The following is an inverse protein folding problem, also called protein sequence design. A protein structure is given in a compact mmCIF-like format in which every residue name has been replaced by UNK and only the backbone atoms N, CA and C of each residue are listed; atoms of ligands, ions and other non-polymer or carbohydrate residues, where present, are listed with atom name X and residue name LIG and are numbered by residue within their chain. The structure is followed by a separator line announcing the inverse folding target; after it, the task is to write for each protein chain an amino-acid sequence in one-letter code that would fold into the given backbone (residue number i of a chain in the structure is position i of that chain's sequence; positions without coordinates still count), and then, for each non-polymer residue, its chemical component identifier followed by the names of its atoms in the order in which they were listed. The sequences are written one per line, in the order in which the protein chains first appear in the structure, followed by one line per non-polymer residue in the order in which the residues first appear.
data_IF_480775175716
#
_entry.id   IF_480775175716
#
_cell.length_a   1.000
_cell.length_b   1.000
_cell.length_c   1.000
_cell.angle_alpha   90.00
_cell.angle_beta   90.00
_cell.angle_gamma   90.00
#
_symmetry.space_group_name_H-M   'P 1'
#
loop_
_entity.id
_entity.type
_entity.pdbx_description
1 polymer ?
#
# COMPACT_ATOMS: atom_id res chain seq x y z
N UNK A 1 -17.74 52.68 1.72
CA UNK A 1 -17.39 52.62 0.23
C UNK A 1 -17.26 50.65 0.20
N UNK A 2 -17.85 50.25 0.15
CA UNK A 2 -17.61 48.51 -0.05
C UNK A 2 -17.33 48.08 -1.76
N UNK A 3 -16.50 47.65 -1.67
CA UNK A 3 -15.67 47.17 -3.21
C UNK A 3 -16.04 45.31 -3.23
N UNK A 4 -17.20 45.29 -3.43
CA UNK A 4 -17.32 43.58 -3.78
C UNK A 4 -16.76 43.26 -5.31
N UNK A 5 -15.74 43.15 -5.29
CA UNK A 5 -15.37 42.58 -7.02
C UNK A 5 -15.81 41.48 -7.32
N UNK A 6 -16.95 41.06 -8.40
CA UNK A 6 -17.58 39.82 -8.86
C UNK A 6 -16.24 39.23 -10.00
N UNK A 7 -15.97 38.33 -9.96
CA UNK A 7 -15.26 37.55 -10.33
C UNK A 7 -15.86 36.49 -11.61
N UNK A 8 -15.92 36.66 -12.60
CA UNK A 8 -16.26 35.81 -13.57
C UNK A 8 -15.65 35.00 -14.07
N UNK A 9 -15.66 33.40 -13.80
CA UNK A 9 -15.11 32.27 -14.55
C UNK A 9 -15.45 31.95 -15.65
N UNK A 10 -14.78 32.31 -16.70
CA UNK A 10 -15.48 31.60 -18.11
C UNK A 10 -14.68 30.78 -18.42
N UNK A 11 -15.14 29.44 -18.26
CA UNK A 11 -14.09 28.28 -18.80
C UNK A 11 -13.52 27.88 -19.49
N UNK A 12 -12.86 27.73 -20.26
CA UNK A 12 -11.64 27.18 -21.96
C UNK A 12 -11.35 25.84 -21.66
N UNK A 13 -11.91 25.08 -22.65
CA UNK A 13 -11.46 23.68 -22.93
C UNK A 13 -9.78 22.79 -22.88
N UNK A 14 -8.97 23.62 -22.52
CA UNK A 14 -7.60 23.44 -22.00
C UNK A 14 -7.37 22.95 -21.07
N UNK A 15 -8.37 22.90 -19.86
CA UNK A 15 -8.55 23.19 -18.69
C UNK A 15 -7.12 22.29 -17.82
N UNK A 16 -6.54 21.67 -17.63
CA UNK A 16 -6.05 20.72 -16.55
C UNK A 16 -5.16 21.76 -15.67
N UNK A 17 -4.06 21.60 -16.98
CA UNK A 17 -2.73 22.89 -16.18
C UNK A 17 -2.81 24.22 -15.80
N UNK A 18 -3.90 25.18 -16.83
CA UNK A 18 -4.20 26.41 -16.77
C UNK A 18 -4.89 26.71 -15.08
N UNK A 19 -5.70 25.63 -15.02
CA UNK A 19 -6.11 25.57 -13.44
C UNK A 19 -5.95 25.81 -12.19
N UNK A 20 -4.33 24.92 -12.22
CA UNK A 20 -3.68 25.03 -11.00
C UNK A 20 -2.76 26.32 -10.94
N UNK A 21 -2.49 26.51 -12.49
CA UNK A 21 -2.00 28.29 -12.42
C UNK A 21 -2.44 29.28 -12.20
N UNK A 22 -3.59 29.05 -12.26
CA UNK A 22 -4.77 30.19 -11.97
C UNK A 22 -4.80 30.16 -10.08
N UNK A 23 -4.79 28.82 -9.67
CA UNK A 23 -5.46 28.71 -8.28
C UNK A 23 -3.72 29.21 -7.59
N UNK A 24 -2.85 29.02 -8.09
CA UNK A 24 -1.99 29.40 -7.27
C UNK A 24 -1.37 30.64 -7.69
N UNK A 25 -2.06 31.42 -8.48
CA UNK A 25 -1.96 32.80 -8.59
C UNK A 25 -2.56 33.60 -7.85
N UNK A 26 -3.57 33.08 -7.83
CA UNK A 26 -4.50 33.74 -6.80
C UNK A 26 -3.99 33.32 -5.15
N UNK A 27 -3.87 32.36 -4.86
CA UNK A 27 -3.36 32.63 -3.81
C UNK A 27 -1.81 33.36 -3.15
N UNK A 28 -1.19 33.33 -4.31
CA UNK A 28 0.49 34.35 -4.09
C UNK A 28 -0.41 35.87 -4.02
N UNK A 29 -1.38 36.14 -4.72
CA UNK A 29 -1.92 37.47 -4.58
C UNK A 29 -2.74 37.66 -3.20
N UNK A 30 -3.05 36.98 -2.55
CA UNK A 30 -4.09 37.08 -1.19
C UNK A 30 -2.55 36.71 -0.16
N UNK A 31 -1.71 36.10 -0.41
CA UNK A 31 -0.19 35.99 0.26
C UNK A 31 0.13 37.38 0.55
N UNK A 32 0.15 37.85 -1.16
CA UNK A 32 0.98 39.64 -1.15
C UNK A 32 0.06 40.64 -0.37
N UNK A 33 -1.41 40.14 -0.02
CA UNK A 33 -2.07 41.64 0.41
C UNK A 33 -1.80 41.01 1.84
N UNK A 34 -1.61 40.08 2.25
CA UNK A 34 -1.42 39.68 3.51
C UNK A 34 0.08 39.96 4.45
N UNK A 35 1.22 40.15 3.48
CA UNK A 35 2.27 40.52 3.37
C UNK A 35 3.34 39.71 3.76
N UNK A 36 2.60 38.28 3.32
CA UNK A 36 3.76 37.10 2.98
C UNK A 36 4.42 36.50 2.12
N UNK A 37 5.52 35.92 2.03
CA UNK A 37 6.28 35.63 0.92
C UNK A 37 5.91 34.16 0.62
N UNK A 38 6.01 33.74 1.25
CA UNK A 38 5.98 31.62 1.69
C UNK A 38 4.94 31.30 2.11
N UNK A 39 4.00 29.92 1.38
CA UNK A 39 3.04 29.65 2.12
C UNK A 39 3.20 29.08 3.22
N UNK A 40 4.67 28.48 3.75
CA UNK A 40 4.58 27.79 4.78
C UNK A 40 4.12 28.64 5.72
N UNK A 41 4.46 30.01 5.88
CA UNK A 41 4.73 31.13 6.89
C UNK A 41 2.87 31.28 7.42
N UNK A 42 2.42 30.44 6.58
CA UNK A 42 0.64 30.71 7.12
C UNK A 42 0.25 29.49 7.33
N UNK A 43 1.04 28.51 7.74
CA UNK A 43 0.65 27.35 7.59
C UNK A 43 0.14 27.42 9.28
N UNK A 44 -1.40 26.90 9.72
CA UNK A 44 -1.63 27.28 11.52
C UNK A 44 -1.69 28.52 11.59
N UNK A 45 -1.31 29.52 11.06
CA UNK A 45 -1.55 30.80 11.56
C UNK A 45 -2.90 31.72 11.58
N UNK A 46 -3.65 31.02 12.28
CA UNK A 46 -5.30 31.47 12.55
C UNK A 46 -5.07 32.89 13.09
N UNK A 47 -4.53 33.60 13.03
CA UNK A 47 -4.40 35.14 13.09
C UNK A 47 -4.66 36.00 12.21
N UNK A 48 -4.48 35.02 11.03
CA UNK A 48 -4.90 36.02 10.13
C UNK A 48 -6.22 35.85 9.20
N UNK A 49 -7.45 34.90 10.29
CA UNK A 49 -8.82 34.56 10.34
C UNK A 49 -9.74 35.92 11.23
N UNK A 50 -10.19 36.09 11.05
CA UNK A 50 -11.51 36.89 11.26
C UNK A 50 -13.00 36.55 11.59
N UNK A 51 -13.34 36.29 12.39
CA UNK A 51 -15.36 35.96 12.51
C UNK A 51 -15.76 36.95 11.12
N UNK A 52 -16.74 36.98 10.59
CA UNK A 52 -17.34 37.60 10.03
C UNK A 52 -18.50 37.68 10.18
N UNK A 53 -19.62 38.39 10.77
CA UNK A 53 -20.99 38.98 11.41
C UNK A 53 -21.87 38.01 10.19
N UNK A 54 -22.96 36.87 11.06
CA UNK A 54 -23.73 36.59 10.26
C UNK A 54 -24.40 36.69 9.61
N UNK A 55 -24.83 36.55 8.38
CA UNK A 55 -26.29 36.87 7.56
C UNK A 55 -27.61 36.62 8.44
N UNK A 56 -27.59 35.75 8.77
CA UNK A 56 -28.75 35.08 9.73
C UNK A 56 -28.79 34.85 10.77
N UNK A 57 -29.81 34.71 11.22
CA UNK A 57 -30.04 34.48 13.10
C UNK A 57 -29.43 33.14 13.65
N UNK A 58 -29.48 32.17 12.57
CA UNK A 58 -28.74 30.83 12.69
C UNK A 58 -27.24 31.15 12.67
N UNK A 59 -26.34 31.57 11.46
CA UNK A 59 -24.90 31.34 11.52
C UNK A 59 -24.63 32.68 12.80
N UNK A 60 -25.31 33.50 13.40
CA UNK A 60 -24.59 33.97 14.55
C UNK A 60 -24.92 33.37 15.72
N UNK A 61 -24.94 32.02 15.60
CA UNK A 61 -25.25 31.30 16.67
C UNK A 61 -24.24 30.18 16.82
N UNK A 62 -23.38 30.27 15.75
CA UNK A 62 -22.20 29.42 15.19
C UNK A 62 -20.91 29.82 16.49
N UNK A 63 -20.76 28.90 17.31
CA UNK A 63 -19.05 29.15 17.64
C UNK A 63 -17.74 28.27 16.92
N UNK A 64 -17.21 29.59 16.56
CA UNK A 64 -16.10 29.01 15.30
C UNK A 64 -15.15 29.37 16.17
N UNK A 65 -15.24 29.78 17.88
CA UNK A 65 -13.85 29.93 18.60
C UNK A 65 -12.92 28.46 18.71
N UNK A 66 -13.56 27.60 18.83
CA UNK A 66 -12.81 25.78 18.27
C UNK A 66 -12.01 26.17 17.14
N UNK A 67 -12.11 26.61 16.02
CA UNK A 67 -11.58 26.50 14.51
C UNK A 67 -10.41 27.69 14.25
N UNK A 68 -10.85 28.65 15.08
CA UNK A 68 -9.63 30.09 15.57
C UNK A 68 -8.21 29.64 16.36
N UNK A 69 -8.35 28.39 17.34
CA UNK A 69 -7.21 27.97 17.78
C UNK A 69 -6.09 28.29 17.78
N UNK A 70 -4.87 28.85 17.89
CA UNK A 70 -3.47 28.71 17.05
C UNK A 70 -2.68 27.59 18.07
N UNK A 71 -2.71 26.51 16.87
CA UNK A 71 -1.78 24.83 17.66
C UNK A 71 -0.40 25.70 18.21
N UNK A 72 -0.37 24.76 19.46
CA UNK A 72 1.12 25.17 19.46
C UNK A 72 1.73 23.98 19.43
N UNK A 73 2.80 24.12 18.45
CA UNK A 73 3.59 22.85 18.01
C UNK A 73 4.08 22.13 19.33
N UNK A 74 4.25 20.71 19.39
CA UNK A 74 5.18 20.34 20.58
C UNK A 74 6.72 20.29 20.62
N UNK A 75 6.98 20.59 21.89
CA UNK A 75 8.51 21.17 21.23
C UNK A 75 9.63 20.08 20.51
N UNK A 76 10.38 20.88 19.67
CA UNK A 76 10.96 19.90 18.49
C UNK A 76 10.44 19.55 17.78
N UNK A 77 8.83 19.82 17.44
CA UNK A 77 7.73 19.59 15.85
C UNK A 77 8.18 21.23 15.29
N UNK A 78 7.51 20.78 13.99
CA UNK A 78 7.44 21.86 12.97
C UNK A 78 5.53 22.30 12.77
N UNK A 79 5.28 23.37 12.49
CA UNK A 79 3.90 23.41 12.25
C UNK A 79 3.40 23.10 10.99
N UNK A 80 4.37 22.50 10.10
CA UNK A 80 4.45 22.18 8.49
C UNK A 80 5.08 21.06 8.39
N UNK A 81 5.26 20.30 7.25
CA UNK A 81 5.58 18.71 6.99
C UNK A 81 7.05 19.39 6.70
N UNK A 82 8.13 19.12 7.66
CA UNK A 82 9.97 19.71 7.55
C UNK A 82 10.17 18.31 7.08
N UNK A 83 9.77 17.28 7.44
CA UNK A 83 10.79 15.55 7.23
C UNK A 83 10.44 15.14 5.69
N UNK A 84 11.52 15.19 4.77
CA UNK A 84 11.31 14.58 3.59
C UNK A 84 11.27 13.52 3.15
N UNK A 85 10.85 12.36 3.86
CA UNK A 85 10.37 11.05 3.57
C UNK A 85 9.73 10.55 5.06
N UNK A 86 9.23 9.49 4.77
CA UNK A 86 7.95 9.11 5.60
C UNK A 86 9.40 7.13 6.27
N UNK A 87 10.15 7.47 6.85
CA UNK A 87 11.15 6.78 6.80
C UNK A 87 9.90 5.06 7.55
N UNK A 88 9.85 3.94 6.82
CA UNK A 88 9.32 2.78 7.46
C UNK A 88 9.65 2.01 8.54
N UNK A 89 8.62 1.65 9.49
CA UNK A 89 8.96 0.77 10.72
C UNK A 89 9.47 -0.12 10.41
N UNK A 90 9.00 -0.73 9.32
CA UNK A 90 9.71 -2.16 8.71
C UNK A 90 10.70 -2.36 8.15
N UNK A 91 11.91 -2.64 8.43
CA UNK A 91 13.44 -2.35 7.66
C UNK A 91 13.39 -3.33 6.42
N UNK A 92 12.41 -4.52 6.39
CA UNK A 92 12.37 -5.35 5.32
C UNK A 92 13.18 -6.60 4.99
N UNK A 93 14.28 -6.52 6.21
CA UNK A 93 15.62 -7.36 6.03
C UNK A 93 15.58 -7.92 5.04
N UNK A 94 14.69 -9.39 5.59
CA UNK A 94 14.41 -10.63 4.45
C UNK A 94 14.03 -10.14 2.86
N UNK A 95 13.40 -9.25 2.93
CA UNK A 95 12.88 -8.56 1.40
C UNK A 95 14.44 -8.37 0.83
N UNK A 96 15.31 -7.10 1.30
CA UNK A 96 16.60 -6.88 0.86
C UNK A 96 17.24 -7.78 0.59
N UNK A 97 17.98 -9.00 1.45
CA UNK A 97 18.44 -9.96 1.53
C UNK A 97 18.02 -10.76 0.46
N UNK A 98 16.64 -11.38 0.22
CA UNK A 98 16.22 -12.16 -1.13
C UNK A 98 16.63 -11.19 -2.10
N UNK A 99 16.14 -10.27 -2.36
CA UNK A 99 16.26 -9.34 -3.68
C UNK A 99 18.07 -9.27 -3.96
N UNK A 100 18.76 -8.72 -3.09
CA UNK A 100 20.19 -8.75 -3.17
C UNK A 100 21.26 -10.00 -3.77
N UNK A 101 20.21 -11.44 -3.48
CA UNK A 101 20.77 -12.49 -3.76
C UNK A 101 20.19 -12.72 -5.13
N UNK A 102 18.92 -12.81 -5.63
CA UNK A 102 18.14 -12.64 -6.77
C UNK A 102 18.36 -11.79 -7.77
N UNK A 103 18.79 -10.47 -7.53
CA UNK A 103 19.18 -9.65 -8.72
C UNK A 103 20.12 -9.50 -9.88
N UNK A 104 20.74 -10.61 -9.61
CA UNK A 104 21.86 -10.98 -11.30
C UNK A 104 20.95 -11.65 -12.03
N UNK A 105 20.28 -12.71 -11.34
CA UNK A 105 19.20 -13.91 -11.83
C UNK A 105 18.24 -13.12 -12.40
N UNK A 106 17.51 -12.08 -11.74
CA UNK A 106 16.35 -11.05 -12.34
C UNK A 106 17.03 -10.44 -13.80
N UNK A 107 18.28 -9.85 -13.30
CA UNK A 107 18.45 -9.14 -14.74
C UNK A 107 18.76 -10.11 -16.11
N UNK A 108 19.51 -11.31 -15.56
CA UNK A 108 19.77 -12.00 -16.60
C UNK A 108 18.47 -12.47 -17.13
N UNK A 109 17.40 -12.62 -16.75
CA UNK A 109 15.73 -13.87 -17.05
C UNK A 109 16.62 -14.99 -16.40
N UNK A 110 17.39 -15.47 -15.69
CA UNK A 110 17.77 -16.94 -15.23
C UNK A 110 16.59 -17.11 -13.88
N UNK A 111 15.67 -18.08 -14.17
CA UNK A 111 15.51 -18.80 -13.01
C UNK A 111 16.32 -19.62 -12.02
N UNK A 112 16.50 -19.29 -10.67
CA UNK A 112 17.47 -19.87 -9.28
C UNK A 112 16.52 -19.67 -8.22
N UNK A 113 16.73 -20.74 -6.93
CA UNK A 113 16.23 -21.31 -5.82
C UNK A 113 17.10 -20.57 -4.93
N UNK A 114 16.49 -20.45 -3.86
CA UNK A 114 17.40 -19.61 -2.94
C UNK A 114 16.37 -20.64 -1.49
N UNK A 115 16.88 -20.22 -0.47
CA UNK A 115 16.31 -20.63 0.61
C UNK A 115 16.71 -19.83 2.25
N UNK A 116 15.94 -19.79 2.98
CA UNK A 116 15.69 -18.73 4.01
C UNK A 116 14.67 -19.46 5.01
N UNK A 117 15.00 -18.83 6.71
CA UNK A 117 14.52 -18.79 7.20
C UNK A 117 13.77 -17.41 7.58
N UNK A 118 12.21 -17.79 8.31
CA UNK A 118 11.46 -16.86 8.16
C UNK A 118 10.73 -16.74 9.79
N UNK A 119 10.69 -15.69 9.85
CA UNK A 119 9.61 -14.90 11.23
C UNK A 119 8.18 -14.65 11.18
N UNK A 120 7.95 -13.92 11.85
CA UNK A 120 6.51 -13.98 11.96
C UNK A 120 6.50 -12.46 12.31
N UNK A 121 8.04 -11.95 12.25
CA UNK A 121 7.99 -10.21 12.10
C UNK A 121 8.71 -10.16 10.69
N UNK A 122 8.97 -11.08 9.80
CA UNK A 122 9.13 -10.37 8.36
C UNK A 122 7.29 -10.55 7.53
N UNK A 123 7.59 -9.33 7.54
CA UNK A 123 6.21 -9.11 6.69
C UNK A 123 6.40 -8.92 5.01
N UNK A 124 5.21 -9.01 4.52
CA UNK A 124 5.55 -8.43 2.94
C UNK A 124 6.49 -9.05 2.23
N UNK A 125 6.94 -10.68 2.64
CA UNK A 125 8.26 -11.03 2.06
C UNK A 125 7.56 -11.78 0.22
N UNK A 126 8.62 -11.53 -0.59
CA UNK A 126 8.58 -11.51 -2.06
C UNK A 126 7.65 -10.15 -2.50
N UNK A 127 7.95 -9.34 -2.31
CA UNK A 127 7.15 -7.84 -2.76
C UNK A 127 7.84 -7.37 -3.44
N UNK A 128 9.78 -7.17 -3.10
CA UNK A 128 10.76 -6.48 -3.23
C UNK A 128 10.73 -7.09 -4.31
N UNK A 129 10.91 -8.31 -4.66
CA UNK A 129 11.63 -9.66 -6.06
C UNK A 129 10.36 -9.06 -7.04
N UNK A 130 8.91 -9.23 -6.41
CA UNK A 130 7.85 -8.74 -7.59
C UNK A 130 8.27 -7.73 -8.21
N UNK A 131 8.34 -7.13 -7.53
CA UNK A 131 8.21 -5.24 -7.86
C UNK A 131 9.70 -5.14 -8.66
N UNK A 132 10.98 -5.70 -8.33
CA UNK A 132 12.11 -5.76 -9.59
C UNK A 132 11.93 -6.14 -10.45
N UNK A 133 10.92 -7.47 -10.79
CA UNK A 133 11.04 -8.15 -11.35
C UNK A 133 9.90 -7.49 -12.60
N UNK A 134 9.00 -7.09 -12.17
CA UNK A 134 7.96 -6.33 -12.90
C UNK A 134 8.51 -5.09 -13.45
N UNK A 135 9.28 -4.05 -13.06
CA UNK A 135 10.28 -2.96 -13.29
C UNK A 135 11.11 -3.45 -14.30
N UNK A 136 11.46 -4.59 -14.41
CA UNK A 136 12.42 -4.76 -15.50
C UNK A 136 11.93 -5.48 -16.39
N UNK A 137 11.16 -6.56 -16.57
CA UNK A 137 10.30 -7.50 -17.53
C UNK A 137 8.96 -7.12 -17.40
N UNK A 138 8.16 -6.73 -16.51
CA UNK A 138 6.70 -6.58 -16.89
C UNK A 138 6.33 -7.91 -15.69
N UNK A 139 4.90 -7.64 -15.58
CA UNK A 139 4.02 -8.44 -14.16
C UNK A 139 4.49 -9.88 -14.64
N UNK A 140 4.55 -10.08 -16.00
CA UNK A 140 4.66 -11.71 -16.64
C UNK A 140 5.59 -12.03 -17.38
N UNK A 141 7.06 -11.39 -17.35
CA UNK A 141 7.61 -11.11 -18.44
C UNK A 141 8.70 -12.90 -17.72
N UNK A 142 9.10 -13.28 -16.30
CA UNK A 142 9.67 -13.97 -16.09
C UNK A 142 8.82 -15.44 -15.53
N UNK A 143 7.70 -15.89 -16.02
CA UNK A 143 6.81 -16.32 -15.73
C UNK A 143 7.17 -18.27 -15.87
N UNK A 144 8.00 -18.30 -17.41
CA UNK A 144 8.72 -19.31 -17.96
C UNK A 144 9.69 -19.68 -16.83
N UNK A 145 10.73 -18.54 -16.37
CA UNK A 145 11.73 -19.18 -15.63
C UNK A 145 11.37 -18.18 -14.37
N UNK A 146 11.05 -18.61 -13.36
CA UNK A 146 10.90 -18.22 -11.93
C UNK A 146 11.87 -18.29 -11.03
N UNK A 147 12.10 -17.07 -10.68
CA UNK A 147 12.94 -16.87 -9.37
C UNK A 147 12.13 -18.53 -7.85
N UNK A 148 12.25 -19.20 -7.87
CA UNK A 148 11.99 -20.38 -6.39
C UNK A 148 12.42 -19.46 -5.08
N UNK A 149 11.81 -19.41 -4.42
CA UNK A 149 12.53 -18.65 -3.17
C UNK A 149 11.49 -20.16 -1.73
N UNK A 150 12.53 -20.35 -1.32
CA UNK A 150 11.99 -21.74 0.17
C UNK A 150 12.42 -21.00 1.22
N UNK A 151 10.76 -21.01 1.99
CA UNK A 151 11.04 -20.60 3.36
C UNK A 151 10.73 -21.50 4.51
N UNK A 152 11.54 -21.53 5.92
CA UNK A 152 11.16 -22.11 7.10
C UNK A 152 11.31 -21.22 8.30
N UNK A 153 9.71 -21.85 8.66
CA UNK A 153 8.91 -21.40 9.57
C UNK A 153 7.74 -20.61 9.41
N UNK A 154 7.87 -19.38 10.65
CA UNK A 154 6.37 -19.09 10.65
C UNK A 154 6.62 -17.69 9.81
N UNK A 155 5.42 -17.22 8.27
CA UNK A 155 5.75 -15.96 7.83
C UNK A 155 4.54 -15.15 8.51
N UNK A 156 5.35 -13.50 8.23
CA UNK A 156 4.78 -12.46 8.91
C UNK A 156 3.40 -12.05 8.09
N UNK A 157 2.60 -10.86 8.33
CA UNK A 157 1.32 -10.68 7.50
C UNK A 157 1.79 -10.65 5.99
N UNK A 158 1.15 -10.90 4.75
CA UNK A 158 1.18 -10.35 3.71
C UNK A 158 2.47 -11.22 2.83
N UNK A 159 2.26 -12.19 3.31
CA UNK A 159 3.37 -13.19 2.47
C UNK A 159 2.88 -13.63 1.22
N UNK A 160 3.94 -13.00 -0.02
CA UNK A 160 4.07 -13.36 -1.19
C UNK A 160 2.57 -11.78 -1.68
N UNK A 161 2.79 -10.68 -1.63
CA UNK A 161 1.63 -9.70 -1.70
C UNK A 161 2.08 -9.46 -2.90
N UNK A 162 1.41 -8.79 -3.85
CA UNK A 162 1.65 -8.90 -5.03
C UNK A 162 2.19 -9.40 -5.80
N UNK A 163 2.45 -11.00 -5.64
CA UNK A 163 3.45 -11.64 -6.37
C UNK A 163 3.31 -11.80 -7.84
N UNK A 164 4.75 -11.38 -8.77
CA UNK A 164 4.65 -11.36 -9.92
C UNK A 164 4.52 -12.87 -10.86
N UNK A 165 4.45 -13.06 -11.59
CA UNK A 165 4.56 -14.30 -12.82
C UNK A 165 5.65 -15.05 -12.42
N UNK A 166 6.99 -14.27 -12.62
CA UNK A 166 8.00 -14.77 -12.45
C UNK A 166 8.69 -14.98 -10.72
N UNK A 167 7.78 -15.35 -9.61
CA UNK A 167 7.90 -15.80 -8.61
C UNK A 167 6.92 -16.90 -7.98
N UNK A 168 8.30 -17.37 -7.52
CA UNK A 168 7.38 -18.75 -6.84
C UNK A 168 7.97 -19.26 -5.61
N UNK A 169 6.87 -18.81 -4.56
CA UNK A 169 7.23 -19.22 -2.81
C UNK A 169 6.64 -20.39 -2.67
N UNK A 170 7.71 -21.31 -1.79
CA UNK A 170 7.16 -22.05 -0.91
C UNK A 170 7.66 -22.02 0.40
N UNK A 171 6.54 -22.28 1.63
CA UNK A 171 6.74 -22.10 2.76
C UNK A 171 7.10 -23.18 3.10
N UNK A 172 7.66 -23.78 4.41
CA UNK A 172 7.52 -24.92 4.75
C UNK A 172 7.63 -24.49 6.45
N UNK A 173 5.84 -24.69 6.81
CA UNK A 173 5.65 -24.28 8.10
C UNK A 173 3.91 -23.40 8.09
N UNK A 174 4.32 -21.77 8.95
CA UNK A 174 2.61 -21.48 8.86
C UNK A 174 2.71 -19.99 8.51
N UNK A 175 1.08 -19.52 8.15
CA UNK A 175 1.43 -17.85 7.52
C UNK A 175 0.41 -17.39 8.15
N UNK A 176 0.50 -15.89 8.60
CA UNK A 176 -0.31 -15.10 9.10
C UNK A 176 -1.54 -14.75 8.01
N UNK A 177 -1.76 -13.35 8.21
CA UNK A 177 -3.46 -13.24 7.30
C UNK A 177 -2.41 -12.16 6.06
N UNK A 178 -3.19 -12.34 4.82
CA UNK A 178 -3.20 -11.43 4.02
C UNK A 178 -2.32 -12.28 2.86
N UNK A 179 -2.09 -13.56 2.97
CA UNK A 179 -0.96 -14.45 1.86
C UNK A 179 -2.08 -13.95 0.53
N UNK A 180 -0.79 -14.15 -0.16
CA UNK A 180 -1.15 -13.75 -1.90
C UNK A 180 -2.07 -12.61 -1.95
N UNK A 181 -1.93 -11.60 -1.62
CA UNK A 181 -2.85 -10.38 -0.88
C UNK A 181 -2.09 -9.59 -2.49
N UNK A 182 -3.24 -9.33 -3.45
CA UNK A 182 -3.23 -7.81 -5.10
C UNK A 182 -2.22 -9.49 -5.92
N UNK A 183 -1.99 -10.34 -5.30
CA UNK A 183 -1.07 -11.52 -6.28
C UNK A 183 -2.14 -11.24 -7.95
N UNK A 184 -0.57 -11.28 -8.95
CA UNK A 184 -0.81 -10.87 -10.40
C UNK A 184 -0.14 -12.20 -10.93
N UNK A 185 0.16 -12.81 -10.33
CA UNK A 185 1.01 -14.00 -11.23
C UNK A 185 1.78 -15.20 -10.19
N UNK A 186 2.35 -15.73 -11.06
CA UNK A 186 3.50 -16.91 -10.13
C UNK A 186 2.79 -18.23 -9.19
N UNK A 187 3.17 -18.17 -8.12
CA UNK A 187 2.75 -19.52 -7.62
C UNK A 187 3.52 -19.09 -6.03
N UNK A 188 2.43 -19.48 -4.88
CA UNK A 188 2.46 -19.62 -3.42
C UNK A 188 2.00 -20.69 -3.12
N UNK A 189 2.95 -21.50 -2.41
CA UNK A 189 2.72 -22.95 -1.49
C UNK A 189 2.94 -22.89 -0.17
N UNK A 190 1.85 -23.34 0.79
CA UNK A 190 1.80 -23.24 1.66
C UNK A 190 2.10 -24.89 2.28
N UNK A 191 3.17 -25.55 3.43
CA UNK A 191 2.62 -26.76 3.91
C UNK A 191 3.19 -27.24 5.39
N UNK A 192 2.81 -27.95 6.00
CA UNK A 192 3.24 -28.12 6.71
C UNK A 192 4.83 -28.77 6.99
N UNK A 193 5.76 -28.62 8.23
CA UNK A 193 7.20 -29.21 7.91
C UNK A 193 6.55 -30.76 8.26
N UNK A 194 7.60 -32.02 7.88
CA UNK A 194 7.69 -33.20 7.55
C UNK A 194 7.43 -33.72 9.28
N UNK A 195 6.58 -34.68 9.18
CA UNK A 195 6.61 -34.80 11.32
C UNK A 195 5.48 -34.42 11.55
N UNK A 196 4.82 -33.11 11.30
CA UNK A 196 3.61 -32.84 12.11
C UNK A 196 2.82 -33.27 12.80
N UNK A 197 2.32 -33.63 13.58
CA UNK A 197 1.27 -34.99 14.30
C UNK A 197 -0.18 -34.64 14.13
N UNK A 198 -0.59 -33.16 13.84
CA UNK A 198 -1.89 -32.65 13.21
C UNK A 198 -1.96 -33.17 11.73
N UNK A 199 -3.53 -33.46 11.94
CA UNK A 199 -4.13 -33.83 10.24
C UNK A 199 -4.18 -32.51 9.53
N UNK A 200 -3.79 -32.26 8.82
CA UNK A 200 -3.31 -31.16 7.96
C UNK A 200 -4.46 -30.32 7.38
N UNK A 201 -5.68 -30.81 7.18
CA UNK A 201 -6.91 -30.61 6.73
C UNK A 201 -7.84 -30.54 7.65
N UNK A 202 -7.22 -30.09 9.05
CA UNK A 202 -8.05 -29.99 10.74
C UNK A 202 -7.69 -29.03 11.23
N UNK A 203 -6.37 -28.10 10.94
CA UNK A 203 -5.38 -26.73 11.45
C UNK A 203 -5.13 -26.23 9.92
N UNK A 204 -5.35 -25.24 11.17
CA UNK A 204 -5.45 -23.78 9.63
C UNK A 204 -3.59 -23.74 9.91
N UNK A 205 -3.17 -23.16 8.42
CA UNK A 205 -2.00 -22.79 7.87
C UNK A 205 -1.71 -21.73 7.63
N UNK A 206 -2.99 -20.79 6.96
CA UNK A 206 -2.39 -19.54 6.70
C UNK A 206 -3.60 -18.75 7.10
N UNK A 207 -3.54 -17.27 7.33
CA UNK A 207 -4.65 -16.71 8.10
C UNK A 207 -5.61 -16.14 7.46
N UNK A 208 -6.18 -14.73 7.48
CA UNK A 208 -7.24 -14.35 7.01
C UNK A 208 -7.04 -13.59 5.88
N UNK A 209 -8.37 -13.15 5.31
CA UNK A 209 -8.03 -12.45 4.09
C UNK A 209 -7.40 -12.92 3.10
N UNK A 210 -6.90 -13.88 2.80
CA UNK A 210 -5.68 -14.58 1.50
C UNK A 210 -6.78 -14.44 0.23
N UNK A 211 -5.29 -14.00 -0.87
CA UNK A 211 -5.88 -13.46 -1.92
C UNK A 211 -6.72 -12.33 -2.09
N UNK A 212 -6.79 -11.22 -1.52
CA UNK A 212 -7.47 -9.72 -1.37
C UNK A 212 -7.22 -9.38 -2.56
N UNK A 213 -8.05 -9.29 -3.42
CA UNK A 213 -7.45 -8.19 -4.79
C UNK A 213 -6.92 -9.24 -5.78
N UNK A 214 -6.47 -10.11 -5.72
CA UNK A 214 -5.65 -11.07 -6.63
C UNK A 214 -6.02 -11.22 -7.89
N UNK A 215 -5.45 -11.16 -9.32
CA UNK A 215 -5.82 -10.40 -10.42
C UNK A 215 -5.26 -12.07 -11.13
N UNK A 216 -4.51 -12.79 -10.94
CA UNK A 216 -4.11 -13.69 -10.89
C UNK A 216 -3.10 -14.60 -10.32
N UNK A 217 -2.25 -15.76 -10.74
CA UNK A 217 -1.57 -16.32 -9.75
C UNK A 217 -1.87 -17.60 -9.32
N UNK A 218 -1.24 -18.73 -8.33
CA UNK A 218 -1.69 -19.99 -7.93
C UNK A 218 -1.64 -19.56 -6.38
N UNK A 219 -2.48 -20.02 -5.49
CA UNK A 219 -1.96 -20.44 -4.06
C UNK A 219 -2.75 -22.03 -3.67
N UNK A 220 -1.74 -22.68 -3.09
CA UNK A 220 -1.79 -24.19 -2.63
C UNK A 220 -1.60 -23.93 -0.80
N UNK A 221 -2.65 -24.20 0.10
CA UNK A 221 -2.23 -24.19 1.12
C UNK A 221 -2.66 -26.00 1.45
N UNK A 222 -1.56 -26.30 2.11
CA UNK A 222 -1.97 -27.94 2.82
C UNK A 222 -3.11 -28.34 3.98
N UNK A 223 -3.89 -27.31 3.90
CA UNK A 223 -4.48 -27.12 5.08
C UNK A 223 -5.41 -26.13 4.81
N UNK A 224 -6.58 -25.97 5.75
CA UNK A 224 -8.02 -24.98 6.08
C UNK A 224 -7.42 -24.02 6.21
N UNK A 225 -7.99 -22.50 5.87
CA UNK A 225 -7.82 -21.33 6.10
C UNK A 225 -8.83 -21.13 7.50
N UNK A 226 -8.04 -19.98 8.30
CA UNK A 226 -8.55 -19.82 9.84
C UNK A 226 -9.72 -19.15 9.99
N UNK A 227 -10.62 -18.46 9.12
CA UNK A 227 -11.72 -18.33 9.09
C UNK A 227 -12.53 -17.78 7.92
N UNK A 228 -14.20 -17.75 7.72
CA UNK A 228 -15.66 -17.70 7.14
C UNK A 228 -15.04 -16.55 5.68
N UNK A 229 -13.82 -16.50 5.85
CA UNK A 229 -13.92 -15.01 4.42
C UNK A 229 -12.58 -15.66 3.58
N UNK A 230 -12.14 -17.23 3.24
CA UNK A 230 -10.62 -17.33 2.62
C UNK A 230 -10.67 -16.33 1.28
N UNK A 231 -11.23 -15.68 0.40
CA UNK A 231 -11.42 -15.08 -0.35
C UNK A 231 -12.15 -13.86 -0.07
N UNK A 232 -12.12 -12.39 0.25
CA UNK A 232 -12.52 -11.41 -0.13
C UNK A 232 -12.51 -11.01 -1.56
N UNK A 233 -13.00 -10.94 -2.18
CA UNK A 233 -13.36 -10.42 -3.60
C UNK A 233 -14.79 -10.46 -3.87
N UNK A 234 -15.66 -9.48 -4.24
CA UNK A 234 -17.04 -9.17 -4.14
C UNK A 234 -16.84 -9.63 -5.72
N UNK A 235 -18.05 -10.62 -5.89
CA UNK A 235 -18.72 -11.13 -6.86
C UNK A 235 -18.82 -11.24 -8.33
N UNK A 236 -18.67 -11.81 -9.16
CA UNK A 236 -18.10 -12.35 -10.83
C UNK A 236 -18.51 -11.21 -11.48
N UNK A 237 -17.75 -10.84 -12.33
CA UNK A 237 -17.75 -9.66 -13.60
C UNK A 237 -16.66 -10.47 -14.63
N UNK A 238 -17.63 -11.04 -15.83
CA UNK A 238 -16.89 -12.08 -16.60
C UNK A 238 -15.48 -11.67 -16.76
N UNK A 239 -14.77 -10.98 -16.20
CA UNK A 239 -13.43 -10.76 -17.25
C UNK A 239 -12.10 -11.34 -16.41
N UNK A 240 -12.73 -11.64 -14.96
CA UNK A 240 -11.56 -12.33 -13.49
C UNK A 240 -11.48 -13.58 -13.77
N UNK A 241 -10.97 -14.63 -14.05
CA UNK A 241 -11.18 -15.77 -13.10
C UNK A 241 -9.55 -15.83 -12.44
N UNK A 242 -9.52 -15.56 -11.27
CA UNK A 242 -8.35 -16.01 -10.10
C UNK A 242 -9.33 -17.25 -9.87
N UNK A 243 -8.01 -18.29 -10.28
CA UNK A 243 -8.09 -19.61 -9.89
C UNK A 243 -8.26 -20.16 -8.70
N UNK A 244 -8.81 -20.68 -8.18
CA UNK A 244 -9.05 -21.58 -7.17
C UNK A 244 -7.80 -21.93 -6.00
N UNK A 245 -8.08 -21.68 -4.57
CA UNK A 245 -7.55 -22.59 -3.75
C UNK A 245 -7.40 -23.84 -4.18
N UNK A 246 -6.61 -24.50 -4.07
CA UNK A 246 -6.65 -26.14 -4.53
C UNK A 246 -5.58 -26.51 -2.80
N UNK A 247 -6.60 -26.76 -1.97
CA UNK A 247 -6.40 -27.50 -1.08
C UNK A 247 -5.39 -29.41 -1.47
N UNK A 248 -4.25 -29.26 -1.71
CA UNK A 248 -4.02 -30.56 -1.68
C UNK A 248 -3.28 -31.26 -0.93
N UNK A 249 -4.45 -32.13 -0.83
CA UNK A 249 -4.68 -33.81 0.26
C UNK A 249 -3.52 -34.13 0.04
N UNK A 250 -2.17 -34.41 0.49
CA UNK A 250 -0.91 -34.96 0.57
C UNK A 250 -1.46 -36.29 2.04
#
# INVERSE_FOLDING_TARGET
MKNCAAITITACRNASPNYFHFIARETREIMAQLGVSQLVDLIGRTEFLSELDGISAKQNKLDLSPLLQTATPHPGKALYCTEGSNPPFDHGLLNKELLAQAQPYVEEKHSKAFYFDIRNTDRSVGASLSGAIASVHGDQGMAADPIKAHFSGTAGQSFGVWNAGGVELTLTGDANDYVGKGMAGGSIAVRPPLGSAFRSHEASIIGNTCLYGATGGKLFAAAAPASVSPCVTPAPSPWWKASAITVVNT
#
